data_IF_590116597253
#
_entry.id   IF_590116597253
#
_cell.length_a   1.000
_cell.length_b   1.000
_cell.length_c   1.000
_cell.angle_alpha   90.00
_cell.angle_beta   90.00
_cell.angle_gamma   90.00
#
_symmetry.space_group_name_H-M   'P 1'
#
loop_
_entity.id
_entity.type
_entity.pdbx_description
1 polymer ?
#
# COMPACT_ATOMS: atom_id res chain seq x y z
N UNK A 1 16.62 -32.92 36.77
CA UNK A 1 14.95 -32.83 35.44
C UNK A 1 15.01 -31.49 35.19
N UNK A 2 15.43 -31.01 34.19
CA UNK A 2 15.66 -29.34 33.32
C UNK A 2 14.19 -28.80 34.43
N UNK A 3 14.29 -27.72 35.51
CA UNK A 3 13.58 -26.94 35.30
C UNK A 3 13.19 -25.74 33.79
N UNK A 4 12.82 -26.34 33.08
CA UNK A 4 12.23 -26.03 31.86
C UNK A 4 11.33 -24.82 31.84
N UNK A 5 12.14 -23.61 31.78
CA UNK A 5 10.50 -22.29 31.72
C UNK A 5 10.12 -22.92 30.54
N UNK A 6 8.34 -22.42 30.87
CA UNK A 6 7.89 -22.36 29.21
C UNK A 6 8.28 -21.84 28.56
N UNK A 7 9.32 -21.74 27.27
CA UNK A 7 9.41 -21.21 26.29
C UNK A 7 8.38 -20.39 25.34
N UNK A 8 8.52 -19.18 25.26
CA UNK A 8 7.55 -18.73 24.50
C UNK A 8 7.17 -19.20 23.15
N UNK A 9 6.24 -19.43 22.36
CA UNK A 9 6.68 -20.14 21.27
C UNK A 9 6.82 -19.12 20.16
N UNK A 10 8.01 -19.80 19.39
CA UNK A 10 8.52 -18.75 18.13
C UNK A 10 7.56 -18.10 17.54
N UNK A 11 6.09 -18.81 17.35
CA UNK A 11 4.72 -18.08 16.53
C UNK A 11 4.70 -16.45 17.00
N UNK A 12 4.57 -16.50 18.18
CA UNK A 12 4.25 -15.70 19.07
C UNK A 12 5.77 -13.91 19.14
N UNK A 13 6.75 -14.68 18.69
CA UNK A 13 7.72 -13.30 18.27
C UNK A 13 7.43 -12.28 17.43
N UNK A 14 6.51 -12.73 16.24
CA UNK A 14 6.17 -12.01 15.05
C UNK A 14 5.24 -10.92 15.61
N UNK A 15 4.34 -11.65 16.39
CA UNK A 15 3.36 -10.47 17.21
C UNK A 15 4.10 -9.39 18.30
N UNK A 16 5.33 -9.64 18.85
CA UNK A 16 5.61 -9.03 19.72
C UNK A 16 6.63 -7.60 18.50
N UNK A 17 6.51 -7.46 17.23
CA UNK A 17 7.48 -6.59 16.12
C UNK A 17 6.58 -5.42 16.01
N UNK A 18 7.12 -4.19 16.36
CA UNK A 18 6.44 -2.91 15.61
C UNK A 18 6.24 -2.88 13.85
N UNK A 19 5.17 -2.94 13.80
CA UNK A 19 5.31 -2.54 12.04
C UNK A 19 5.56 -1.67 11.53
N UNK A 20 6.19 -0.96 12.05
CA UNK A 20 6.93 0.80 11.66
C UNK A 20 8.67 0.37 11.76
N UNK A 21 9.04 -0.28 12.69
CA UNK A 21 10.83 -0.26 12.69
C UNK A 21 11.01 -1.74 12.17
N UNK A 22 10.02 -2.82 12.88
CA UNK A 22 10.17 -3.99 11.94
C UNK A 22 11.13 -4.67 13.55
N UNK A 23 11.43 -4.23 14.54
CA UNK A 23 12.26 -4.77 16.34
C UNK A 23 10.92 -4.72 16.86
N UNK A 24 11.32 -5.69 17.73
CA UNK A 24 10.55 -6.03 18.92
C UNK A 24 10.02 -4.48 19.86
N UNK A 25 9.27 -4.61 19.97
CA UNK A 25 8.79 -2.80 20.96
C UNK A 25 9.82 -2.60 21.90
N UNK A 26 9.97 -0.88 21.70
CA UNK A 26 10.67 -0.27 23.04
C UNK A 26 9.97 0.45 23.30
N UNK A 27 9.60 0.61 24.29
CA UNK A 27 8.47 1.44 25.11
C UNK A 27 7.63 1.84 24.54
N UNK A 28 6.47 0.37 24.42
CA UNK A 28 5.51 0.49 23.31
C UNK A 28 4.15 1.04 24.08
N UNK A 29 3.90 2.27 23.35
CA UNK A 29 2.65 3.46 23.29
C UNK A 29 1.36 2.59 22.90
N UNK A 30 0.01 3.12 23.04
CA UNK A 30 -0.89 2.56 22.85
C UNK A 30 -1.25 3.62 22.45
N UNK A 31 -2.09 3.41 20.89
CA UNK A 31 -3.32 4.32 20.55
C UNK A 31 -4.75 4.62 21.00
N UNK A 32 -5.80 5.25 20.66
CA UNK A 32 -6.79 5.41 20.80
C UNK A 32 -7.33 4.12 20.12
N UNK A 33 -7.36 3.75 19.13
CA UNK A 33 -7.79 2.83 18.31
C UNK A 33 -7.04 1.04 18.67
N UNK A 34 -6.14 1.16 20.05
CA UNK A 34 -5.47 0.39 20.48
C UNK A 34 -4.76 -0.48 19.67
N UNK A 35 -4.39 0.23 18.78
CA UNK A 35 -2.57 -0.62 18.17
C UNK A 35 -1.41 0.01 18.71
N UNK A 36 -1.01 -0.63 18.59
CA UNK A 36 0.65 -0.41 19.66
C UNK A 36 2.00 -0.49 18.91
N UNK A 37 2.73 0.51 19.22
CA UNK A 37 3.67 1.25 18.44
C UNK A 37 4.85 1.50 19.28
N UNK A 38 6.06 1.48 19.29
CA UNK A 38 7.14 2.01 19.71
C UNK A 38 7.50 3.49 19.89
N UNK A 39 7.34 3.67 21.29
CA UNK A 39 7.43 5.75 21.21
C UNK A 39 7.79 6.19 19.71
N UNK A 40 9.57 6.00 20.23
CA UNK A 40 9.93 6.81 18.71
C UNK A 40 9.75 6.65 18.19
N UNK A 41 8.87 5.62 17.47
CA UNK A 41 8.10 5.80 15.72
C UNK A 41 7.57 6.44 15.92
N UNK A 42 6.51 6.46 16.49
CA UNK A 42 5.12 7.41 17.21
C UNK A 42 5.74 8.61 17.24
N UNK A 43 6.69 9.13 17.68
CA UNK A 43 7.26 10.79 17.40
C UNK A 43 8.48 10.93 16.38
N UNK A 44 8.91 10.32 15.49
CA UNK A 44 8.93 10.24 14.27
C UNK A 44 7.74 10.66 13.09
N UNK A 45 6.35 9.62 13.21
CA UNK A 45 5.43 10.01 12.31
C UNK A 45 4.82 11.27 13.08
N UNK A 46 4.85 11.48 13.89
CA UNK A 46 3.79 12.47 14.44
C UNK A 46 4.76 13.97 14.08
N UNK A 47 5.98 14.19 14.42
CA UNK A 47 7.00 15.44 14.37
C UNK A 47 6.45 15.94 14.90
N UNK A 48 6.42 17.52 14.16
CA UNK A 48 5.59 18.92 15.02
C UNK A 48 4.01 19.08 14.93
N UNK A 49 3.59 17.89 14.79
CA UNK A 49 2.07 17.85 14.07
C UNK A 49 1.38 17.24 15.42
N UNK A 50 0.30 17.99 16.00
CA UNK A 50 -0.88 17.77 16.61
C UNK A 50 -1.68 16.24 16.89
N UNK A 51 -1.82 15.88 15.69
CA UNK A 51 -2.51 15.11 14.68
C UNK A 51 -1.79 14.11 13.50
N UNK A 52 -2.42 12.97 13.45
CA UNK A 52 -1.79 11.31 12.73
C UNK A 52 -2.72 10.68 12.53
N UNK A 53 -2.65 9.98 11.40
CA UNK A 53 -3.69 9.11 11.33
C UNK A 53 -2.68 7.60 11.50
N UNK A 54 -3.00 6.50 12.40
CA UNK A 54 -2.70 5.26 12.75
C UNK A 54 -2.11 4.45 11.39
N UNK A 55 -0.79 4.29 11.15
CA UNK A 55 -0.59 3.28 10.50
C UNK A 55 -1.27 1.83 9.84
N UNK A 56 -1.90 0.96 10.65
CA UNK A 56 -2.92 -0.23 10.30
C UNK A 56 -4.36 0.19 10.08
N UNK A 57 -4.74 1.28 10.72
CA UNK A 57 -6.35 1.36 10.60
C UNK A 57 -6.59 2.84 9.86
N UNK A 58 -5.86 3.51 9.53
CA UNK A 58 -6.16 4.88 9.22
C UNK A 58 -6.80 5.67 10.17
N UNK A 59 -6.88 5.04 11.53
CA UNK A 59 -7.66 6.24 12.63
C UNK A 59 -7.24 7.25 13.18
N UNK A 60 -7.64 8.64 12.99
CA UNK A 60 -7.12 9.69 13.03
C UNK A 60 -6.60 9.70 14.61
N UNK A 61 -5.49 10.18 15.13
CA UNK A 61 -5.25 10.31 16.72
C UNK A 61 -4.71 11.78 16.85
N UNK A 62 -5.44 12.35 17.75
CA UNK A 62 -4.68 13.41 18.35
C UNK A 62 -4.06 13.41 19.30
N UNK A 63 -2.96 13.92 19.07
CA UNK A 63 -1.97 14.20 20.55
C UNK A 63 -2.35 15.35 21.95
N UNK A 64 -1.81 15.38 23.10
CA UNK A 64 -2.18 16.69 23.70
C UNK A 64 -0.64 17.25 23.74
N UNK A 65 -0.84 18.47 24.28
CA UNK A 65 0.38 19.17 24.22
C UNK A 65 1.83 18.43 24.92
N UNK A 66 1.73 17.42 25.42
CA UNK A 66 2.96 16.66 26.04
C UNK A 66 3.43 15.50 24.80
N UNK A 67 3.00 15.25 23.57
CA UNK A 67 3.08 14.58 22.43
C UNK A 67 2.76 12.80 23.19
N UNK A 68 3.49 12.33 22.40
CA UNK A 68 3.46 10.76 22.21
C UNK A 68 3.98 10.11 23.79
N UNK A 69 4.88 10.83 24.63
CA UNK A 69 5.03 10.41 25.97
C UNK A 69 3.97 10.12 26.64
N UNK A 70 2.26 11.00 26.71
CA UNK A 70 1.57 10.60 27.57
C UNK A 70 0.94 9.75 26.92
N UNK A 71 0.70 9.01 25.52
CA UNK A 71 -0.01 7.74 25.76
C UNK A 71 -0.04 6.28 26.41
N UNK A 72 -1.28 5.99 26.91
CA UNK A 72 -0.89 4.71 27.75
C UNK A 72 0.66 3.89 27.15
N UNK A 73 0.94 3.28 27.76
CA UNK A 73 1.83 2.35 27.49
C UNK A 73 1.42 0.75 27.65
N UNK A 74 1.83 -0.26 26.73
CA UNK A 74 1.75 -1.28 27.03
C UNK A 74 2.85 -2.55 27.48
N UNK A 75 2.61 -2.11 28.79
CA UNK A 75 3.42 -2.84 29.75
C UNK A 75 3.71 -4.58 29.51
N UNK A 76 2.25 -5.16 29.34
CA UNK A 76 2.50 -6.39 28.80
C UNK A 76 3.13 -6.73 27.89
N UNK A 77 3.12 -6.52 26.37
CA UNK A 77 3.87 -6.33 25.56
C UNK A 77 5.65 -6.50 26.38
N UNK A 78 6.26 -5.33 26.65
CA UNK A 78 7.07 -4.73 27.28
C UNK A 78 7.95 -6.71 28.14
N UNK A 79 7.05 -6.55 29.29
CA UNK A 79 7.73 -7.57 29.83
C UNK A 79 7.63 -8.81 28.64
N UNK A 80 6.56 -9.17 27.74
CA UNK A 80 7.04 -10.47 26.52
C UNK A 80 8.75 -10.30 26.19
N UNK A 81 8.55 -9.17 25.64
CA UNK A 81 9.67 -8.66 24.80
C UNK A 81 11.13 -8.76 25.51
N UNK A 82 11.47 -8.42 26.92
CA UNK A 82 12.23 -8.73 27.69
C UNK A 82 12.38 -10.66 28.32
N UNK A 83 11.43 -10.82 28.02
CA UNK A 83 11.39 -12.59 27.94
C UNK A 83 12.20 -12.95 27.20
N UNK A 84 11.91 -12.33 26.11
CA UNK A 84 11.92 -13.28 24.88
C UNK A 84 13.93 -12.58 24.85
N UNK A 85 13.91 -11.17 24.90
CA UNK A 85 15.75 -10.92 24.89
C UNK A 85 16.45 -11.94 26.06
N UNK A 86 16.00 -12.21 27.54
CA UNK A 86 16.39 -13.15 28.48
C UNK A 86 16.34 -14.69 28.08
N UNK A 87 15.74 -14.97 27.02
CA UNK A 87 15.92 -16.56 26.32
C UNK A 87 16.47 -16.66 25.46
N UNK A 88 17.79 -15.31 24.48
CA UNK A 88 18.59 -15.32 23.60
C UNK A 88 19.93 -15.01 24.57
N UNK A 89 19.83 -14.01 25.52
CA UNK A 89 20.76 -14.28 26.84
C UNK A 89 20.48 -15.39 27.65
N UNK A 90 20.70 -16.75 26.65
CA UNK A 90 21.15 -17.75 27.90
C UNK A 90 22.37 -16.61 28.59
N UNK A 91 21.89 -16.53 30.21
CA UNK A 91 23.29 -16.76 30.92
C UNK A 91 24.05 -18.09 30.79
N UNK A 92 24.54 -18.55 29.94
CA UNK A 92 25.57 -19.23 30.03
C UNK A 92 26.39 -18.20 31.15
N UNK A 93 26.44 -18.05 32.47
CA UNK A 93 27.11 -17.59 33.50
C UNK A 93 28.15 -18.84 33.00
N UNK A 94 29.18 -18.47 32.49
CA UNK A 94 30.64 -18.44 32.48
C UNK A 94 30.41 -17.14 33.87
N UNK A 95 29.96 -17.32 35.69
CA UNK A 95 30.17 -16.74 36.36
C UNK A 95 30.57 -18.04 37.37
N UNK A 96 31.39 -17.35 37.87
CA UNK A 96 32.38 -18.49 39.12
C UNK A 96 31.48 -19.34 39.41
N UNK A 97 31.40 -20.30 40.31
CA UNK A 97 30.79 -21.51 40.66
C UNK A 97 30.10 -20.79 41.91
N UNK A 98 30.22 -20.21 42.46
CA UNK A 98 30.21 -19.78 43.96
C UNK A 98 29.14 -19.03 44.70
N UNK A 99 28.21 -18.15 44.10
CA UNK A 99 27.49 -17.09 44.44
C UNK A 99 26.41 -16.91 44.21
N UNK A 100 25.76 -17.73 43.15
CA UNK A 100 24.25 -18.46 42.91
C UNK A 100 23.85 -19.60 43.87
N UNK A 101 24.60 -20.69 43.88
CA UNK A 101 24.21 -21.66 44.85
C UNK A 101 24.10 -21.00 46.05
N UNK A 102 24.85 -19.69 47.09
CA UNK A 102 24.31 -19.53 48.11
C UNK A 102 23.06 -18.89 48.13
N UNK A 103 22.43 -18.48 46.81
CA UNK A 103 21.30 -17.69 46.97
C UNK A 103 20.23 -18.64 46.89
N UNK A 104 20.29 -19.54 46.01
CA UNK A 104 19.61 -20.89 46.17
C UNK A 104 19.18 -21.56 47.27
N UNK A 105 20.51 -22.24 48.17
CA UNK A 105 20.59 -22.89 49.32
C UNK A 105 19.75 -22.14 50.36
N UNK A 106 20.37 -20.31 50.25
CA UNK A 106 19.09 -19.99 51.49
C UNK A 106 17.73 -19.47 50.65
N UNK A 107 17.32 -19.81 49.87
CA UNK A 107 16.00 -19.47 49.53
C UNK A 107 15.28 -21.21 49.61
N UNK A 108 16.13 -21.95 49.66
CA UNK A 108 15.88 -23.44 49.88
C UNK A 108 15.39 -23.66 51.41
N UNK A 109 16.59 -22.87 52.14
CA UNK A 109 16.20 -23.46 53.70
C UNK A 109 14.96 -22.76 54.10
N UNK A 110 14.88 -21.10 52.95
CA UNK A 110 13.16 -20.47 53.98
C UNK A 110 12.39 -21.48 53.65
N UNK A 111 12.01 -21.91 52.41
CA UNK A 111 11.04 -22.93 51.99
C UNK A 111 10.99 -24.27 52.87
N UNK A 112 12.26 -24.84 53.37
CA UNK A 112 12.44 -26.17 54.01
C UNK A 112 11.60 -26.47 55.72
N UNK A 113 11.80 -24.73 56.42
CA UNK A 113 11.65 -24.58 57.64
C UNK A 113 10.30 -24.14 58.16
N UNK A 114 9.95 -24.33 59.22
CA UNK A 114 8.29 -23.77 59.89
C UNK A 114 8.37 -22.19 60.12
N UNK A 115 7.79 -21.57 59.40
CA UNK A 115 7.62 -20.04 59.79
C UNK A 115 7.59 -19.50 60.62
N UNK A 116 6.69 -20.26 60.93
CA UNK A 116 6.16 -20.44 63.13
C UNK A 116 7.20 -20.92 64.34
N UNK A 117 7.84 -22.36 63.69
CA UNK A 117 8.62 -22.70 64.22
C UNK A 117 9.71 -22.78 63.37
N UNK A 118 10.72 -21.66 63.65
CA UNK A 118 11.58 -21.63 62.96
C UNK A 118 12.77 -22.71 63.01
N UNK A 119 13.16 -23.64 63.90
CA UNK A 119 13.71 -24.59 64.76
C UNK A 119 13.32 -26.07 63.86
N UNK A 120 11.95 -26.33 63.47
CA UNK A 120 11.42 -27.44 62.65
C UNK A 120 11.10 -27.60 61.65
N UNK A 121 11.67 -28.34 61.06
CA UNK A 121 11.46 -29.00 59.43
C UNK A 121 10.13 -29.13 58.89
N UNK A 122 9.30 -28.85 57.83
CA UNK A 122 8.43 -28.57 57.54
C UNK A 122 8.15 -30.30 57.16
N UNK A 123 7.52 -31.16 57.37
CA UNK A 123 7.75 -33.22 56.84
C UNK A 123 6.35 -33.66 56.43
N UNK A 124 5.65 -32.96 57.13
CA UNK A 124 3.92 -32.81 57.10
C UNK A 124 3.42 -32.04 55.80
N UNK A 125 2.13 -32.48 55.60
CA UNK A 125 1.15 -31.73 54.64
C UNK A 125 -0.26 -31.74 55.41
N UNK A 126 -0.81 -30.89 55.76
CA UNK A 126 -2.34 -31.09 56.02
C UNK A 126 -3.27 -30.58 55.06
N UNK A 127 -3.98 -32.00 54.69
CA UNK A 127 -4.70 -31.97 53.63
C UNK A 127 -6.06 -30.86 53.55
N UNK A 128 -6.62 -30.79 54.67
CA UNK A 128 -7.98 -29.51 54.81
C UNK A 128 -7.41 -28.52 54.42
N UNK A 129 -6.23 -27.93 55.32
CA UNK A 129 -5.46 -26.29 54.95
C UNK A 129 -5.01 -25.92 53.84
N UNK A 130 -3.98 -27.07 53.19
CA UNK A 130 -3.54 -27.60 51.76
C UNK A 130 -1.96 -26.73 51.71
N UNK A 131 -1.57 -26.66 53.62
CA UNK A 131 -0.01 -26.24 53.56
C UNK A 131 0.89 -27.37 54.19
N UNK A 132 1.48 -26.89 53.84
CA UNK A 132 2.72 -27.67 54.68
C UNK A 132 3.02 -27.57 55.84
N UNK A 133 3.44 -28.11 56.74
CA UNK A 133 3.15 -28.55 58.59
C UNK A 133 4.70 -28.86 59.07
N UNK A 134 5.14 -28.52 60.04
CA UNK A 134 6.47 -29.42 61.25
C UNK A 134 5.15 -30.12 62.21
N UNK A 135 5.88 -30.79 63.04
CA UNK A 135 5.63 -32.09 64.03
C UNK A 135 4.40 -30.70 65.31
N UNK A 136 5.33 -29.65 65.52
CA UNK A 136 4.76 -28.67 66.74
C UNK A 136 3.14 -28.24 65.91
N UNK A 137 3.58 -27.60 64.76
CA UNK A 137 2.32 -27.53 64.56
C UNK A 137 0.81 -27.73 64.30
N UNK A 138 1.15 -29.85 64.03
CA UNK A 138 0.20 -30.79 64.39
C UNK A 138 -0.33 -30.32 65.96
N UNK A 139 0.25 -30.52 66.58
CA UNK A 139 -0.10 -30.31 68.07
C UNK A 139 -1.23 -29.43 68.32
N UNK A 140 -0.48 -28.20 67.86
CA UNK A 140 -1.06 -26.33 68.24
C UNK A 140 -2.19 -26.14 66.98
N UNK A 141 -2.06 -26.37 65.88
CA UNK A 141 -3.06 -25.52 65.21
C UNK A 141 -4.02 -26.28 64.13
N UNK A 142 -2.65 -27.81 63.71
CA UNK A 142 -4.00 -28.78 62.55
C UNK A 142 -4.31 -30.01 63.85
N UNK A 143 -4.34 -29.58 65.26
CA UNK A 143 -4.92 -31.01 65.94
C UNK A 143 -6.45 -31.46 65.44
N UNK A 144 -6.46 -32.78 65.06
CA UNK A 144 -7.35 -33.86 64.24
C UNK A 144 -7.67 -33.57 62.56
N UNK A 145 -6.68 -32.80 62.35
CA UNK A 145 -6.43 -33.25 60.66
C UNK A 145 -5.62 -33.78 60.10
N UNK A 146 -6.57 -34.19 58.71
CA UNK A 146 -5.76 -34.97 58.55
C UNK A 146 -4.44 -34.69 57.43
N UNK A 147 -3.52 -35.60 58.04
CA UNK A 147 -2.07 -35.34 57.41
C UNK A 147 -1.40 -36.40 56.63
N UNK A 148 -0.55 -36.05 55.67
CA UNK A 148 0.23 -37.06 54.98
C UNK A 148 1.79 -36.47 54.92
N UNK A 149 2.61 -37.55 54.52
CA UNK A 149 3.88 -36.80 54.49
C UNK A 149 3.64 -35.74 53.19
N UNK A 150 4.95 -34.79 53.58
CA UNK A 150 4.99 -33.35 52.89
C UNK A 150 5.72 -33.84 51.11
N UNK A 151 6.59 -35.31 51.07
CA UNK A 151 6.95 -36.08 50.07
C UNK A 151 5.43 -36.23 49.10
N UNK A 152 5.23 -37.70 50.09
CA UNK A 152 3.69 -38.07 49.17
C UNK A 152 2.71 -37.10 48.69
N UNK A 153 2.30 -35.69 49.65
CA UNK A 153 1.53 -34.82 48.92
C UNK A 153 2.09 -33.86 47.75
N UNK A 154 3.63 -33.80 47.76
CA UNK A 154 4.33 -33.25 46.66
C UNK A 154 4.33 -34.13 44.95
N UNK A 155 4.28 -35.15 45.79
CA UNK A 155 4.33 -36.52 44.25
C UNK A 155 3.02 -36.46 43.88
N UNK A 156 1.77 -36.51 44.42
CA UNK A 156 0.73 -36.25 44.55
C UNK A 156 0.38 -34.72 43.28
N UNK A 157 0.83 -34.05 43.86
CA UNK A 157 0.84 -32.59 43.61
C UNK A 157 1.34 -32.53 41.94
N UNK A 158 2.60 -32.85 42.17
CA UNK A 158 3.16 -32.62 40.74
C UNK A 158 2.78 -33.32 39.34
N UNK A 159 2.30 -34.96 39.65
CA UNK A 159 1.21 -34.90 38.33
C UNK A 159 0.27 -34.03 38.36
N UNK A 160 -0.85 -33.74 38.97
CA UNK A 160 -1.89 -32.29 38.71
C UNK A 160 -0.85 -31.22 38.10
N UNK A 161 0.02 -31.09 38.26
CA UNK A 161 0.70 -29.57 38.10
C UNK A 161 0.94 -30.33 36.75
N UNK A 162 1.58 -30.83 36.29
CA UNK A 162 2.15 -31.43 35.25
C UNK A 162 1.39 -31.93 34.10
N UNK A 163 -0.20 -31.62 34.51
CA UNK A 163 -1.63 -32.07 33.49
C UNK A 163 -1.89 -30.53 33.40
N UNK A 164 -2.11 -30.00 34.20
CA UNK A 164 -2.57 -28.60 34.12
C UNK A 164 -1.40 -27.69 33.13
N UNK A 165 0.22 -27.69 33.46
CA UNK A 165 0.78 -27.89 32.34
C UNK A 165 0.66 -27.65 30.94
N UNK A 166 0.69 -29.42 30.80
CA UNK A 166 0.70 -30.04 29.55
C UNK A 166 -0.87 -29.03 28.86
N UNK A 167 -2.09 -28.90 29.24
CA UNK A 167 -3.50 -28.76 29.05
C UNK A 167 -2.99 -27.29 28.39
N UNK A 168 -2.29 -26.17 29.21
CA UNK A 168 -1.44 -24.85 29.13
C UNK A 168 -1.34 -24.53 27.94
N UNK A 169 0.14 -25.62 27.59
CA UNK A 169 0.93 -25.91 26.10
C UNK A 169 -0.19 -25.99 25.02
N UNK A 170 -0.97 -27.29 25.25
CA UNK A 170 -1.56 -27.14 24.07
C UNK A 170 -2.92 -26.18 23.56
N UNK A 171 -3.43 -25.33 24.74
CA UNK A 171 -3.96 -24.39 24.30
C UNK A 171 -3.18 -23.09 23.53
N UNK A 172 -1.65 -22.91 24.62
CA UNK A 172 -0.90 -21.97 23.46
C UNK A 172 -1.31 -22.64 21.99
N UNK A 173 -0.68 -23.27 22.04
CA UNK A 173 -0.01 -24.09 20.23
C UNK A 173 -1.43 -23.90 19.85
N UNK A 174 -2.65 -24.25 20.17
CA UNK A 174 -3.89 -23.72 19.29
C UNK A 174 -4.47 -22.53 19.26
N UNK A 175 -3.81 -21.06 20.00
CA UNK A 175 -3.93 -20.11 19.96
C UNK A 175 -2.93 -19.22 18.79
N UNK A 176 -1.89 -20.34 19.15
CA UNK A 176 -0.83 -19.52 18.18
C UNK A 176 -1.25 -20.02 16.54
N UNK A 177 -1.75 -21.21 16.36
CA UNK A 177 -2.07 -21.75 15.11
C UNK A 177 -3.36 -20.71 14.63
N UNK A 178 -4.24 -20.44 14.97
CA UNK A 178 -5.17 -19.69 15.36
C UNK A 178 -4.65 -18.29 14.78
N UNK A 179 -3.78 -17.58 15.35
CA UNK A 179 -2.94 -16.34 14.95
C UNK A 179 -2.57 -16.50 13.64
N UNK A 180 -1.89 -17.51 13.38
CA UNK A 180 -1.38 -17.85 12.00
C UNK A 180 -2.24 -17.40 11.10
N UNK A 181 -3.73 -18.21 11.14
CA UNK A 181 -4.39 -18.39 10.43
C UNK A 181 -4.99 -16.70 10.19
N UNK A 182 -5.47 -16.13 11.05
CA UNK A 182 -5.56 -14.55 10.87
C UNK A 182 -4.90 -13.75 10.11
N UNK A 183 -3.77 -13.82 10.48
CA UNK A 183 -2.59 -13.45 9.54
C UNK A 183 -2.60 -13.77 8.29
N UNK A 184 -2.62 -15.15 8.20
CA UNK A 184 -2.98 -14.89 6.59
C UNK A 184 -4.16 -14.62 5.76
N UNK A 185 -5.11 -14.23 6.68
CA UNK A 185 -6.39 -14.29 6.19
C UNK A 185 -6.44 -12.61 5.91
N UNK A 186 -5.56 -11.85 6.89
CA UNK A 186 -5.62 -9.90 6.92
C UNK A 186 -4.27 -10.03 5.65
N UNK A 187 -3.68 -10.67 4.98
CA UNK A 187 -2.45 -10.79 4.03
C UNK A 187 -3.49 -10.90 2.73
N UNK A 188 -4.28 -11.86 2.81
CA UNK A 188 -5.30 -12.08 1.58
C UNK A 188 -6.25 -11.19 1.41
N UNK A 189 -6.57 -10.31 2.44
CA UNK A 189 -7.53 -9.62 2.28
C UNK A 189 -6.89 -8.33 1.33
N UNK A 190 -5.20 -8.04 2.39
CA UNK A 190 -4.15 -6.92 1.64
C UNK A 190 -4.29 -7.35 -0.25
N UNK A 191 -4.23 -8.32 -0.21
CA UNK A 191 -4.18 -8.77 -1.86
C UNK A 191 -5.17 -8.38 -2.68
N UNK A 192 -6.78 -9.41 -2.21
CA UNK A 192 -7.97 -8.76 -2.99
C UNK A 192 -7.88 -7.41 -2.87
N UNK A 193 -7.87 -6.35 -1.90
CA UNK A 193 -7.85 -4.90 -2.21
C UNK A 193 -6.83 -4.43 -3.38
N UNK A 194 -5.50 -4.55 -3.11
CA UNK A 194 -4.78 -4.30 -4.14
C UNK A 194 -5.52 -5.10 -5.49
N UNK A 195 -5.80 -5.81 -5.74
CA UNK A 195 -6.22 -6.63 -6.93
C UNK A 195 -7.22 -5.98 -7.52
N UNK A 196 -8.81 -5.70 -6.07
CA UNK A 196 -9.34 -4.66 -6.97
C UNK A 196 -8.78 -3.04 -7.44
N UNK A 197 -8.07 -2.66 -6.56
CA UNK A 197 -7.21 -1.28 -7.00
C UNK A 197 -6.78 -1.01 -8.35
N UNK A 198 -6.23 -2.33 -8.60
CA UNK A 198 -5.57 -2.70 -10.26
C UNK A 198 -6.64 -2.82 -11.37
N UNK A 199 -7.63 -3.31 -10.75
CA UNK A 199 -8.74 -3.62 -11.73
C UNK A 199 -9.17 -2.82 -12.47
N UNK A 200 -9.77 -1.50 -11.20
CA UNK A 200 -10.86 -0.21 -11.60
C UNK A 200 -9.91 0.61 -12.65
N UNK A 201 -8.59 0.76 -12.06
CA UNK A 201 -6.81 1.66 -12.76
C UNK A 201 -7.18 1.02 -14.19
N UNK A 202 -7.06 -0.42 -14.29
CA UNK A 202 -7.24 -0.52 -15.53
C UNK A 202 -8.56 -0.36 -16.14
N UNK A 203 -9.79 -0.73 -15.63
CA UNK A 203 -10.91 -0.21 -16.28
C UNK A 203 -11.29 1.13 -16.66
N UNK A 204 -10.51 1.97 -15.98
CA UNK A 204 -10.01 3.85 -16.26
C UNK A 204 -9.63 3.96 -17.33
N UNK A 205 -8.38 3.35 -17.24
CA UNK A 205 -7.52 3.53 -18.88
C UNK A 205 -7.56 2.50 -20.00
N UNK A 206 -8.48 1.76 -19.73
CA UNK A 206 -8.96 1.25 -20.80
C UNK A 206 -10.24 2.01 -21.54
N UNK A 207 -10.74 2.71 -20.79
CA UNK A 207 -11.79 4.11 -21.33
C UNK A 207 -11.33 5.27 -22.11
N UNK A 208 -10.04 5.88 -20.82
CA UNK A 208 -9.45 6.87 -21.73
C UNK A 208 -9.27 6.31 -23.01
N UNK A 209 -8.27 4.65 -23.27
CA UNK A 209 -7.78 4.95 -24.37
C UNK A 209 -8.66 4.86 -25.55
N UNK A 210 -10.39 4.64 -25.56
CA UNK A 210 -11.10 4.46 -26.04
C UNK A 210 -11.26 5.62 -27.08
N UNK A 211 -11.61 6.47 -25.60
CA UNK A 211 -12.22 8.04 -25.41
C UNK A 211 -10.74 8.54 -26.73
N UNK A 212 -10.05 8.48 -26.78
CA UNK A 212 -8.32 8.61 -27.18
C UNK A 212 -8.47 8.37 -28.65
N UNK A 213 -8.63 7.06 -28.70
CA UNK A 213 -8.64 6.60 -30.01
C UNK A 213 -9.81 6.97 -31.19
N UNK A 214 -10.92 7.57 -30.49
CA UNK A 214 -11.64 7.98 -31.46
C UNK A 214 -11.97 8.92 -31.62
N UNK A 215 -11.34 10.44 -30.42
CA UNK A 215 -10.40 11.81 -30.83
C UNK A 215 -9.79 11.46 -32.16
N UNK A 216 -8.88 10.82 -31.85
CA UNK A 216 -7.91 10.70 -32.91
C UNK A 216 -8.23 10.41 -34.45
N UNK A 217 -9.08 9.45 -34.45
CA UNK A 217 -10.05 8.74 -35.33
C UNK A 217 -10.59 10.62 -36.41
N UNK A 218 -11.54 10.70 -35.44
CA UNK A 218 -12.37 11.85 -36.00
C UNK A 218 -11.38 13.03 -36.78
N UNK A 219 -10.42 13.09 -35.84
CA UNK A 219 -9.29 14.64 -36.11
C UNK A 219 -9.01 13.85 -37.39
N UNK A 220 -8.65 12.79 -37.34
CA UNK A 220 -7.56 12.35 -38.94
C UNK A 220 -8.54 12.18 -40.11
N UNK A 221 -10.11 11.99 -39.98
CA UNK A 221 -11.00 12.29 -40.95
C UNK A 221 -11.30 13.60 -41.82
N UNK A 222 -11.15 14.37 -40.52
CA UNK A 222 -11.24 16.25 -40.85
C UNK A 222 -10.29 16.29 -41.84
N UNK A 223 -8.93 15.86 -41.01
CA UNK A 223 -8.11 16.25 -42.06
C UNK A 223 -7.84 15.88 -43.54
N UNK A 224 -8.36 14.21 -43.55
CA UNK A 224 -8.51 13.95 -44.89
C UNK A 224 -9.59 14.64 -45.46
N UNK A 225 -10.84 14.81 -45.47
CA UNK A 225 -11.54 15.87 -45.71
C UNK A 225 -11.18 17.45 -46.09
N UNK A 226 -10.28 17.68 -45.25
CA UNK A 226 -9.65 19.08 -45.91
C UNK A 226 -8.74 18.94 -46.98
N UNK A 227 -7.47 17.98 -46.56
CA UNK A 227 -6.77 17.33 -47.49
C UNK A 227 -7.49 17.36 -48.67
N UNK A 228 -8.39 16.50 -49.18
CA UNK A 228 -9.57 16.63 -50.42
C UNK A 228 -10.25 18.02 -50.61
N UNK A 229 -10.24 18.58 -49.96
CA UNK A 229 -10.93 19.75 -50.73
C UNK A 229 -10.17 20.64 -51.12
N UNK A 230 -8.74 20.86 -50.53
CA UNK A 230 -8.04 21.79 -51.10
C UNK A 230 -7.35 21.10 -52.54
N UNK A 231 -6.96 20.14 -52.36
CA UNK A 231 -6.70 18.96 -53.74
C UNK A 231 -7.88 19.99 -54.82
N UNK A 232 -9.34 19.51 -54.63
CA UNK A 232 -10.03 19.93 -55.59
C UNK A 232 -10.11 21.63 -55.70
N UNK A 233 -9.46 22.23 -54.52
CA UNK A 233 -9.35 23.50 -55.14
C UNK A 233 -8.44 23.78 -55.85
N UNK A 234 -7.35 23.42 -56.02
CA UNK A 234 -5.79 23.51 -56.18
C UNK A 234 -6.38 22.63 -58.53
N UNK A 235 -6.79 21.69 -58.36
CA UNK A 235 -7.66 21.24 -59.34
C UNK A 235 -8.33 21.54 -60.22
N UNK A 236 -9.10 22.98 -59.49
CA UNK A 236 -9.64 24.10 -60.76
C UNK A 236 -8.94 25.09 -60.50
N UNK A 237 -8.19 25.86 -59.60
CA UNK A 237 -7.13 27.37 -59.97
C UNK A 237 -6.20 27.13 -60.63
N UNK A 238 -5.40 25.95 -60.76
CA UNK A 238 -3.96 25.95 -61.50
C UNK A 238 -4.35 25.85 -62.91
N UNK A 239 -5.25 25.33 -63.44
CA UNK A 239 -5.29 25.56 -64.68
C UNK A 239 -6.12 26.97 -65.08
N UNK A 240 -6.88 27.45 -64.49
CA UNK A 240 -7.17 28.97 -64.39
C UNK A 240 -6.05 30.11 -64.37
N UNK A 241 -5.53 29.39 -63.48
CA UNK A 241 -4.25 30.43 -63.40
C UNK A 241 -3.11 30.70 -64.43
N UNK A 242 -3.03 29.23 -65.55
CA UNK A 242 -2.57 29.38 -66.32
C UNK A 242 -3.12 29.95 -67.49
N UNK A 243 -3.59 30.42 -67.80
CA UNK A 243 -4.64 30.66 -68.66
C UNK A 243 -4.34 32.46 -68.48
N UNK A 244 -4.83 32.88 -67.14
CA UNK A 244 -4.95 34.06 -66.59
C UNK A 244 -3.39 34.58 -67.05
N UNK A 245 -1.93 33.57 -66.49
CA UNK A 245 -0.67 33.89 -67.10
C UNK A 245 -0.41 33.96 -68.55
N UNK A 246 -1.08 33.25 -69.48
CA UNK A 246 -0.64 33.25 -70.78
C UNK A 246 -1.75 34.33 -71.61
N UNK A 247 -2.76 34.63 -71.26
CA UNK A 247 -3.55 36.14 -71.63
C UNK A 247 -2.93 37.30 -71.28
N UNK A 248 -2.13 37.33 -70.29
CA UNK A 248 -0.88 38.27 -69.50
C UNK A 248 -0.34 38.90 -70.06
N UNK A 249 0.60 37.81 -70.42
CA UNK A 249 1.70 37.57 -71.26
C UNK A 249 1.61 38.08 -72.68
N UNK A 250 0.25 37.68 -73.27
CA UNK A 250 -0.38 37.76 -74.79
C UNK A 250 -0.15 39.32 -74.66
N UNK A 251 -1.11 39.93 -73.63
CA UNK A 251 -1.83 41.65 -73.48
C UNK A 251 -0.31 42.48 -73.77
N UNK A 252 0.72 42.10 -72.42
CA UNK A 252 1.85 42.81 -72.22
C UNK A 252 2.72 42.78 -73.58
N UNK A 253 3.04 42.20 -74.17
CA UNK A 253 3.56 41.80 -75.24
C UNK A 253 3.36 42.64 -76.36
N UNK A 254 1.67 42.66 -76.48
CA UNK A 254 1.25 43.34 -77.60
C UNK A 254 1.06 45.09 -77.40
N UNK A 255 1.18 45.27 -76.11
CA UNK A 255 1.07 46.73 -75.33
C UNK A 255 2.80 47.11 -75.84
N UNK A 256 3.38 46.53 -75.33
CA UNK A 256 4.84 46.78 -75.54
C UNK A 256 5.31 47.09 -76.72
N UNK A 257 5.02 46.47 -77.61
CA UNK A 257 4.96 46.73 -79.73
C UNK A 257 3.73 47.41 -80.52
N UNK A 258 3.06 48.36 -78.85
CA UNK A 258 1.81 49.17 -80.08
C UNK A 258 2.14 50.47 -80.39
N UNK A 259 3.20 50.99 -80.30
CA UNK A 259 3.94 51.97 -80.16
C UNK A 259 5.20 52.30 -81.16
N UNK A 260 5.47 50.92 -81.91
CA UNK A 260 6.29 50.51 -82.52
C UNK A 260 6.08 50.00 -84.02
N UNK A 261 6.14 50.67 -85.03
CA UNK A 261 6.06 50.30 -86.83
C UNK A 261 6.78 49.22 -87.21
N UNK A 262 6.91 47.65 -86.55
CA UNK A 262 8.30 46.96 -86.77
C UNK A 262 7.28 45.90 -86.89
N UNK A 263 7.54 45.07 -87.97
CA UNK A 263 7.01 44.32 -88.85
C UNK A 263 6.14 43.25 -88.38
N UNK A 264 7.23 42.81 -86.70
CA UNK A 264 6.83 42.14 -85.32
C UNK A 264 5.65 42.43 -84.72
N UNK A 265 5.26 43.37 -84.74
CA UNK A 265 4.12 43.88 -84.36
C UNK A 265 2.55 42.69 -84.87
N UNK A 266 2.51 42.84 -86.02
CA UNK A 266 1.90 42.18 -86.68
C UNK A 266 1.55 40.16 -86.15
N UNK A 267 2.59 40.25 -85.80
CA UNK A 267 2.85 38.78 -85.10
C UNK A 267 2.61 38.58 -83.92
N UNK A 268 2.45 39.72 -82.92
CA UNK A 268 1.88 39.78 -81.44
C UNK A 268 0.45 40.20 -81.40
N UNK A 269 0.33 40.94 -82.34
CA UNK A 269 -1.02 40.94 -82.66
C UNK A 269 -1.99 39.83 -82.62
N UNK A 270 -1.98 39.42 -83.76
CA UNK A 270 -2.64 37.54 -84.33
C UNK A 270 -2.05 37.06 -82.93
N UNK A 271 -1.13 36.80 -82.18
CA UNK A 271 -1.05 35.91 -81.14
C UNK A 271 -2.04 36.71 -80.32
N UNK A 272 -2.24 37.53 -79.73
CA UNK A 272 -3.46 37.92 -79.08
C UNK A 272 -4.34 37.92 -79.19
N UNK A 273 -4.59 38.45 -80.45
CA UNK A 273 -6.40 38.18 -80.87
C UNK A 273 -6.53 36.48 -80.53
N UNK A 274 -6.17 35.41 -81.48
CA UNK A 274 -5.58 34.56 -80.82
C UNK A 274 -6.04 33.66 -79.68
N UNK A 275 -5.18 33.49 -78.72
CA UNK A 275 -5.55 33.78 -76.74
C UNK A 275 -6.48 34.47 -76.43
N UNK A 276 -6.88 35.71 -76.64
CA UNK A 276 -8.27 36.15 -76.55
C UNK A 276 -9.64 35.32 -76.99
N UNK A 277 -9.59 35.08 -77.86
CA UNK A 277 -10.59 34.18 -78.76
C UNK A 277 -10.60 33.14 -78.10
N UNK A 278 -9.48 32.45 -78.30
CA UNK A 278 -9.84 30.79 -77.35
C UNK A 278 -9.98 30.84 -76.21
N UNK A 279 -9.49 31.74 -75.14
CA UNK A 279 -9.89 31.93 -73.39
C UNK A 279 -11.31 32.38 -73.49
N UNK A 280 -11.89 33.39 -74.39
CA UNK A 280 -13.41 34.19 -74.22
C UNK A 280 -14.31 33.08 -74.95
N UNK A 281 -13.71 32.00 -75.67
CA UNK A 281 -14.88 30.99 -76.17
C UNK A 281 -15.09 29.92 -74.49
N UNK A 282 -13.84 29.90 -74.18
CA UNK A 282 -13.80 29.14 -73.33
C UNK A 282 -14.99 29.40 -71.65
N UNK A 283 -14.41 30.83 -71.91
CA UNK A 283 -15.52 31.52 -70.48
C UNK A 283 -16.94 31.65 -70.95
N UNK A 284 -17.39 31.63 -71.78
CA UNK A 284 -18.49 31.58 -72.83
C UNK A 284 -19.37 29.96 -72.54
N UNK A 285 -18.19 29.07 -72.60
CA UNK A 285 -18.78 27.55 -72.35
C UNK A 285 -19.12 27.22 -70.74
N UNK A 286 -18.26 28.31 -70.02
CA UNK A 286 -18.37 27.63 -68.28
C UNK A 286 -19.58 28.43 -68.11
N UNK A 287 -20.25 27.84 -66.97
CA UNK A 287 -21.38 28.59 -66.08
C UNK A 287 -21.30 29.52 -65.33
N UNK A 288 -21.77 30.66 -65.48
CA UNK A 288 -21.77 31.74 -64.58
C UNK A 288 -22.46 31.60 -63.16
N UNK A 289 -22.55 32.04 -62.05
CA UNK A 289 -20.49 32.09 -62.19
C UNK A 289 -19.54 30.70 -62.25
N UNK A 290 -18.44 31.32 -62.26
CA UNK A 290 -17.83 29.65 -62.79
C UNK A 290 -17.63 28.39 -61.44
N UNK A 291 -18.01 27.24 -61.98
CA UNK A 291 -18.68 26.36 -60.77
C UNK A 291 -17.24 26.28 -60.14
N UNK A 292 -17.82 26.15 -58.44
CA UNK A 292 -17.15 26.30 -57.45
C UNK A 292 -16.53 24.76 -57.30
N UNK A 293 -15.28 23.75 -56.98
CA UNK A 293 -15.43 22.42 -57.29
C UNK A 293 -16.42 21.93 -55.65
N UNK A 294 -17.24 21.07 -55.80
CA UNK A 294 -17.95 20.17 -55.06
C UNK A 294 -16.77 20.40 -53.85
N UNK A 295 -17.23 20.76 -52.49
CA UNK A 295 -16.28 20.30 -51.24
C UNK A 295 -17.58 19.86 -50.52
N UNK A 296 -16.32 19.11 -49.50
CA UNK A 296 -17.05 18.16 -48.45
C UNK A 296 -17.45 18.74 -46.95
N UNK A 297 -18.43 19.05 -46.36
CA UNK A 297 -18.61 19.01 -45.32
C UNK A 297 -17.24 18.93 -44.28
N UNK A 298 -16.26 19.55 -43.50
CA UNK A 298 -15.73 19.05 -42.20
C UNK A 298 -16.51 19.16 -41.07
N UNK A 299 -17.83 19.09 -40.88
CA UNK A 299 -18.24 19.01 -39.92
C UNK A 299 -18.06 17.46 -39.15
N UNK A 300 -17.92 17.23 -38.37
CA UNK A 300 -17.39 15.88 -37.31
C UNK A 300 -18.65 15.65 -37.70
N UNK A 301 -18.96 13.72 -37.53
CA UNK A 301 -20.32 13.06 -37.53
C UNK A 301 -20.09 12.26 -35.85
N UNK A 302 -20.39 13.47 -35.41
CA UNK A 302 -21.42 13.58 -33.50
C UNK A 302 -22.26 12.66 -32.85
N UNK A 303 -23.01 12.40 -34.13
CA UNK A 303 -24.28 11.17 -33.49
C UNK A 303 -23.82 10.03 -33.07
N UNK A 304 -22.88 9.75 -32.43
CA UNK A 304 -22.32 8.67 -31.80
C UNK A 304 -21.77 9.43 -29.94
N UNK A 305 -21.98 10.56 -29.72
CA UNK A 305 -21.89 10.61 -28.60
C UNK A 305 -23.08 11.44 -27.67
N UNK A 306 -23.90 10.99 -28.10
CA UNK A 306 -25.32 10.77 -27.40
C UNK A 306 -25.28 9.94 -26.48
N UNK A 307 -24.78 10.01 -25.42
CA UNK A 307 -24.83 8.98 -24.27
C UNK A 307 -25.14 10.09 -22.90
#
# INVERSE_FOLDING_TARGET
MAGVSPSLPTALQQELLCVICEKLYSTPKVLPCLHTFCQDCLEERAKEDTTFNCPVCDTRTELTLEGVEQLPENTAILDLCDRIHNQEVMPQLVLDSDEEEESEEEERKLYMFCQTHSKEKQQLYCMQCKVPSCTECLDEIHAGHRMMSLKRALDDRKVSVATFLNRGKDLMENYCSYIQGLRETEKNLHEQKQQADNSITQAYQQMIRKLTDTKESMLKDVHEKHLQNIRAIHQTRDPLLTEVYELASACEGAQQDQDQTRPDFTIREKQLVQVVREISEKVARAPTPLPTPPLTPLTPRMEEWDM
#
